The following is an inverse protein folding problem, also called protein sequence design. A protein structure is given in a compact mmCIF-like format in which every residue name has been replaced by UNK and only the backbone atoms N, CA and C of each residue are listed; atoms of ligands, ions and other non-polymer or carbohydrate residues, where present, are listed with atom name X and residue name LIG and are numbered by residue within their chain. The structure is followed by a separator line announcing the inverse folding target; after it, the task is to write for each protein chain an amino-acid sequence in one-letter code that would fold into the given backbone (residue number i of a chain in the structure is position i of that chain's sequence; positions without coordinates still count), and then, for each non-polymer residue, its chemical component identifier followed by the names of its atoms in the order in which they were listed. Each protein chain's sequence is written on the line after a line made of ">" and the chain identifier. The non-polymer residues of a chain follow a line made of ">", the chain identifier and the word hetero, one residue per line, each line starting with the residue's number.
data_IF_879156828145
#
_entry.id   IF_879156828145
#
_cell.length_a   1.000
_cell.length_b   1.000
_cell.length_c   1.000
_cell.angle_alpha   90.00
_cell.angle_beta   90.00
_cell.angle_gamma   90.00
#
_symmetry.space_group_name_H-M   'P 1'
#
loop_
_entity.id
_entity.type
_entity.pdbx_description
1 polymer ?
#
# COMPACT_ATOMS: atom_id res chain seq x y z
N UNK A 1 -17.33 -25.12 -7.48
CA UNK A 1 -17.43 -23.84 -6.89
C UNK A 1 -16.32 -22.81 -7.68
N UNK A 2 -16.78 -22.50 -8.39
CA UNK A 2 -16.27 -20.92 -9.53
C UNK A 2 -15.56 -20.21 -8.20
N UNK A 3 -14.43 -19.74 -7.62
CA UNK A 3 -13.30 -19.21 -7.27
C UNK A 3 -13.41 -18.18 -7.67
N UNK A 4 -14.08 -16.45 -7.03
CA UNK A 4 -14.09 -15.21 -7.23
C UNK A 4 -12.22 -14.88 -7.21
N UNK A 5 -11.86 -14.37 -8.20
CA UNK A 5 -10.62 -13.55 -8.26
C UNK A 5 -10.40 -12.32 -7.55
N UNK A 6 -11.90 -11.57 -7.12
CA UNK A 6 -12.29 -10.70 -6.04
C UNK A 6 -11.43 -10.80 -4.91
N UNK A 7 -10.74 -9.49 -4.23
CA UNK A 7 -10.41 -9.55 -3.28
C UNK A 7 -11.25 -9.11 -2.16
N UNK A 8 -11.64 -9.81 -1.08
CA UNK A 8 -12.21 -9.34 0.37
C UNK A 8 -12.07 -8.01 1.16
N UNK A 9 -10.68 -7.47 1.13
CA UNK A 9 -10.31 -6.24 1.37
C UNK A 9 -8.89 -6.31 0.56
N UNK A 10 -8.51 -5.14 0.45
CA UNK A 10 -7.46 -4.91 -0.27
C UNK A 10 -6.37 -3.63 1.05
N UNK A 11 -5.13 -3.79 0.57
CA UNK A 11 -4.06 -2.74 1.12
C UNK A 11 -3.34 -2.00 0.39
N UNK A 12 -3.12 -1.40 0.49
CA UNK A 12 -2.17 -0.10 -0.86
C UNK A 12 -1.35 0.30 0.19
N UNK A 13 0.16 0.23 -0.30
CA UNK A 13 1.42 1.12 0.18
C UNK A 13 1.50 1.95 -0.82
N UNK A 14 1.81 3.52 -0.53
CA UNK A 14 1.89 4.45 -1.45
C UNK A 14 1.72 3.87 -3.17
N UNK A 15 0.66 3.76 -3.47
CA UNK A 15 0.13 3.53 -4.90
C UNK A 15 -0.14 4.64 -6.08
N UNK A 16 0.42 4.00 -7.07
CA UNK A 16 0.11 4.78 -8.34
C UNK A 16 -1.08 4.28 -8.75
N UNK A 17 -2.07 5.66 -8.63
CA UNK A 17 -3.71 5.95 -8.62
C UNK A 17 -4.30 6.50 -10.34
N UNK A 18 -3.48 7.79 -10.54
CA UNK A 18 -4.28 8.82 -11.29
C UNK A 18 -2.93 9.15 -12.42
N UNK A 19 -3.36 8.84 -13.26
CA UNK A 19 -2.73 9.54 -14.64
C UNK A 19 -2.91 11.18 -14.77
N UNK A 20 -3.58 11.51 -14.24
CA UNK A 20 -3.47 13.34 -14.25
C UNK A 20 -2.29 13.79 -13.71
N UNK A 21 -2.53 14.99 -13.23
CA UNK A 21 -1.69 15.72 -12.97
C UNK A 21 -0.78 14.84 -11.71
N UNK A 22 -1.18 14.22 -10.93
CA UNK A 22 0.02 13.59 -9.62
C UNK A 22 0.14 12.35 -10.36
N UNK A 23 0.43 12.25 -11.91
CA UNK A 23 0.44 11.27 -11.88
C UNK A 23 2.34 10.49 -12.08
N UNK A 24 2.66 9.38 -11.89
CA UNK A 24 4.06 8.63 -12.03
C UNK A 24 4.32 8.31 -13.54
N UNK A 25 5.15 9.50 -14.35
CA UNK A 25 5.04 9.45 -15.63
C UNK A 25 5.94 8.05 -15.93
N UNK A 26 6.72 7.74 -15.09
CA UNK A 26 7.79 6.34 -15.18
C UNK A 26 7.20 5.17 -15.01
N UNK A 27 6.02 4.89 -14.26
CA UNK A 27 4.76 3.93 -13.89
C UNK A 27 4.41 3.90 -15.53
N UNK A 28 3.65 4.80 -15.88
CA UNK A 28 2.56 4.78 -17.03
C UNK A 28 3.82 4.50 -18.01
N UNK A 29 4.82 5.08 -18.41
CA UNK A 29 5.89 4.57 -19.47
C UNK A 29 6.24 2.82 -19.60
N UNK A 30 6.34 2.46 -18.57
CA UNK A 30 6.77 0.92 -17.87
C UNK A 30 5.64 0.17 -17.85
N UNK A 31 4.36 0.75 -17.76
CA UNK A 31 3.02 -0.36 -18.07
C UNK A 31 2.32 0.29 -19.48
N UNK A 32 2.60 1.23 -20.35
CA UNK A 32 1.89 1.54 -21.66
C UNK A 32 3.06 1.52 -23.05
N UNK A 33 4.24 1.81 -22.53
CA UNK A 33 5.03 1.98 -23.84
C UNK A 33 5.53 3.35 -23.95
N UNK A 34 6.15 4.18 -24.85
CA UNK A 34 6.58 5.27 -24.86
C UNK A 34 5.21 6.30 -25.88
N UNK A 35 4.67 4.57 -26.40
CA UNK A 35 3.82 4.75 -27.68
C UNK A 35 2.48 5.44 -27.09
N UNK A 36 1.91 5.39 -26.11
CA UNK A 36 0.55 5.41 -25.30
C UNK A 36 -0.13 6.89 -25.74
N UNK A 37 -1.28 6.62 -25.95
CA UNK A 37 -1.97 7.80 -25.65
C UNK A 37 -2.74 8.37 -24.43
N UNK A 38 -2.83 9.51 -24.31
CA UNK A 38 -3.84 9.87 -23.35
C UNK A 38 -5.01 9.26 -23.00
N UNK A 39 -6.03 8.69 -23.92
CA UNK A 39 -6.92 7.90 -23.73
C UNK A 39 -6.93 6.46 -22.69
N UNK A 40 -5.41 6.05 -23.64
CA UNK A 40 -5.35 4.59 -22.73
C UNK A 40 -4.36 5.02 -21.33
N UNK A 41 -4.24 6.09 -21.16
CA UNK A 41 -3.86 6.76 -20.09
C UNK A 41 -4.99 6.31 -19.08
N UNK A 42 -5.65 7.57 -18.89
CA UNK A 42 -6.82 7.99 -18.57
C UNK A 42 -7.81 6.76 -17.96
N UNK A 43 -8.01 5.67 -18.89
CA UNK A 43 -8.81 4.55 -18.72
C UNK A 43 -7.56 3.86 -17.50
N UNK A 44 -6.31 3.73 -17.22
CA UNK A 44 -5.89 3.43 -15.95
C UNK A 44 -5.99 4.34 -14.81
N UNK A 45 -6.56 5.77 -14.81
CA UNK A 45 -6.86 6.09 -13.64
C UNK A 45 -7.80 5.66 -12.48
N UNK A 46 -7.21 4.81 -11.71
CA UNK A 46 -7.87 4.45 -10.55
C UNK A 46 -8.94 4.87 -9.91
N UNK A 47 -9.02 5.90 -9.60
CA UNK A 47 -9.81 6.93 -9.39
C UNK A 47 -11.21 6.77 -10.19
N UNK A 48 -10.84 7.32 -11.50
CA UNK A 48 -11.86 7.36 -12.27
C UNK A 48 -13.19 5.85 -12.45
N UNK A 49 -12.54 4.83 -11.79
CA UNK A 49 -13.42 3.39 -11.60
C UNK A 49 -13.66 2.81 -10.21
N UNK A 50 -13.89 3.69 -9.84
CA UNK A 50 -13.85 3.53 -8.11
C UNK A 50 -15.52 3.07 -8.35
N UNK A 51 -16.21 1.85 -7.76
CA UNK A 51 -17.58 1.95 -7.69
C UNK A 51 -17.52 1.29 -6.39
N UNK A 52 -19.53 1.28 -6.41
CA UNK A 52 -20.10 0.38 -5.25
C UNK A 52 -19.76 -0.58 -4.51
N UNK A 53 -18.78 -1.42 -5.71
CA UNK A 53 -18.55 -2.80 -5.61
C UNK A 53 -16.94 -3.22 -5.22
N UNK A 54 -16.15 -2.18 -5.02
CA UNK A 54 -15.00 -1.96 -5.04
C UNK A 54 -14.59 -2.69 -3.10
N UNK A 55 -13.66 -3.79 -3.28
CA UNK A 55 -13.21 -3.79 -1.68
C UNK A 55 -13.21 -3.28 -0.54
N UNK A 56 -13.18 -2.96 0.15
CA UNK A 56 -12.92 -1.91 1.70
C UNK A 56 -11.44 -2.08 1.13
N UNK A 57 -10.66 -0.88 1.27
CA UNK A 57 -9.56 -0.45 1.08
C UNK A 57 -8.68 -0.33 2.00
N UNK A 58 -7.50 -0.19 3.12
CA UNK A 58 -6.36 0.83 3.66
C UNK A 58 -5.22 0.70 2.53
N UNK A 59 -5.19 2.39 3.00
CA UNK A 59 -4.33 2.89 2.00
C UNK A 59 -2.98 3.56 2.96
N UNK A 60 -1.59 3.53 2.71
CA UNK A 60 -1.33 4.94 3.41
C UNK A 60 0.09 5.35 2.36
N UNK A 61 0.32 6.46 2.72
CA UNK A 61 1.45 7.49 1.63
C UNK A 61 2.22 8.07 2.75
N UNK A 62 3.91 8.57 2.70
CA UNK A 62 3.81 9.13 3.16
C UNK A 62 4.12 10.62 2.50
N UNK A 63 3.95 12.28 3.14
CA UNK A 63 3.89 13.22 2.72
C UNK A 63 4.65 13.14 1.79
N UNK A 64 6.06 13.15 2.08
CA UNK A 64 7.53 13.55 1.19
C UNK A 64 7.76 12.35 0.49
N UNK A 65 6.96 11.69 -0.29
CA UNK A 65 7.35 10.60 -1.28
C UNK A 65 7.45 11.84 -2.78
N UNK A 66 8.60 11.55 -2.98
CA UNK A 66 9.08 12.59 -4.30
C UNK A 66 8.96 11.33 -5.39
N UNK A 67 8.72 10.54 -5.55
CA UNK A 67 8.59 9.06 -6.41
C UNK A 67 6.76 9.19 -6.86
N UNK A 68 5.99 9.15 -5.90
CA UNK A 68 4.39 8.95 -6.30
C UNK A 68 3.67 10.03 -5.21
N UNK A 69 3.34 10.60 -5.50
CA UNK A 69 2.96 11.83 -5.03
C UNK A 69 1.69 11.64 -4.35
N UNK A 70 1.67 11.92 -2.63
CA UNK A 70 0.88 11.60 -1.76
C UNK A 70 -0.61 11.72 -2.17
N UNK A 71 -1.16 12.83 -2.77
CA UNK A 71 -2.36 13.56 -3.99
C UNK A 71 -2.78 11.73 -4.38
N UNK A 72 -2.22 10.72 -5.04
CA UNK A 72 -2.89 9.73 -5.46
C UNK A 72 -3.46 9.24 -4.15
N UNK A 73 -3.28 8.91 -2.97
CA UNK A 73 -4.01 8.40 -1.91
C UNK A 73 -5.67 9.51 -1.78
N UNK A 74 -4.89 10.97 -1.82
CA UNK A 74 -6.03 11.42 -1.67
C UNK A 74 -6.76 11.54 -3.02
N UNK A 75 -6.97 11.43 -4.09
CA UNK A 75 -7.40 11.35 -5.19
C UNK A 75 -8.14 9.63 -4.86
N UNK A 76 -7.86 9.09 -4.92
CA UNK A 76 -8.73 7.26 -4.58
C UNK A 76 -9.45 7.21 -2.84
N UNK A 77 -9.03 8.00 -2.13
CA UNK A 77 -9.91 7.81 -0.58
C UNK A 77 -11.15 8.98 -1.31
N UNK A 78 -11.28 9.89 -1.90
CA UNK A 78 -12.33 10.61 -2.20
C UNK A 78 -12.80 10.20 -2.90
N UNK A 79 -12.95 8.66 -3.69
CA UNK A 79 -13.24 8.41 -4.66
C UNK A 79 -14.22 7.25 -4.07
N UNK A 80 -13.50 6.30 -3.16
CA UNK A 80 -14.14 5.98 -2.35
C UNK A 80 -14.95 6.50 -1.38
N UNK A 81 -15.18 7.13 -0.73
CA UNK A 81 -15.83 8.41 0.02
C UNK A 81 -16.92 8.61 -0.97
N UNK A 82 -17.01 8.86 -2.24
CA UNK A 82 -18.15 8.95 -2.86
C UNK A 82 -18.85 7.60 -3.54
N UNK A 83 -18.05 6.63 -3.97
CA UNK A 83 -18.75 5.09 -4.00
C UNK A 83 -18.73 4.85 -3.04
N UNK A 84 -19.02 5.39 -1.11
CA UNK A 84 -19.58 4.57 -0.68
C UNK A 84 -18.80 3.51 0.06
N UNK A 85 -17.97 3.35 -0.43
CA UNK A 85 -16.64 2.00 -0.58
C UNK A 85 -16.29 1.97 0.83
N UNK A 86 -15.90 1.23 1.76
CA UNK A 86 -15.06 1.32 3.15
C UNK A 86 -14.17 1.77 3.31
N UNK A 87 -13.11 2.72 3.62
CA UNK A 87 -11.90 2.99 3.43
C UNK A 87 -11.22 3.54 4.78
N UNK A 88 -9.63 2.91 5.07
CA UNK A 88 -8.65 3.65 5.71
C UNK A 88 -8.05 4.33 5.18
N UNK A 89 -7.50 5.53 5.28
CA UNK A 89 -6.74 6.18 4.67
C UNK A 89 -5.41 7.32 6.17
N UNK A 90 -4.34 6.54 5.62
CA UNK A 90 -3.12 6.96 6.52
C UNK A 90 -2.08 7.63 6.17
N UNK A 91 -1.48 8.86 6.37
CA UNK A 91 -0.65 10.11 5.26
C UNK A 91 0.20 10.23 6.81
N UNK A 92 1.77 9.29 6.99
CA UNK A 92 2.65 10.05 7.77
C UNK A 92 3.91 11.00 6.91
N UNK A 93 3.89 12.13 7.91
CA UNK A 93 4.28 13.18 7.72
C UNK A 93 6.13 13.05 6.97
N UNK A 94 6.33 12.56 7.44
CA UNK A 94 7.98 12.12 7.03
C UNK A 94 8.24 10.93 5.93
N UNK A 95 9.30 10.60 5.30
CA UNK A 95 9.55 9.60 4.56
C UNK A 95 9.66 9.05 3.29
N UNK A 96 10.44 8.40 3.03
CA UNK A 96 10.67 8.38 1.44
C UNK A 96 9.74 7.25 0.45
N UNK A 97 9.40 7.23 -0.63
CA UNK A 97 8.90 6.11 -1.21
C UNK A 97 9.73 4.86 -1.07
N UNK A 98 8.20 3.89 -1.11
CA UNK A 98 8.95 2.30 -1.15
C UNK A 98 9.37 2.03 0.25
N UNK A 99 8.85 2.69 1.21
CA UNK A 99 9.47 2.03 2.83
C UNK A 99 9.16 0.51 3.12
N UNK A 100 8.03 -0.26 2.52
CA UNK A 100 7.53 -1.53 2.50
C UNK A 100 6.92 -1.67 4.25
N UNK A 101 7.68 -2.54 4.96
CA UNK A 101 7.48 -2.38 6.05
C UNK A 101 7.81 -1.51 7.70
N UNK A 102 8.83 -0.64 7.20
CA UNK A 102 9.50 0.56 7.57
C UNK A 102 10.08 -0.06 8.96
N UNK A 103 10.77 -0.98 8.78
CA UNK A 103 11.51 -1.61 9.56
C UNK A 103 13.81 -1.42 10.17
N UNK A 104 13.90 -1.25 10.97
CA UNK A 104 15.45 -1.07 10.78
C UNK A 104 15.65 -2.06 9.74
N UNK A 105 15.83 -3.51 10.23
CA UNK A 105 16.27 -4.39 9.74
C UNK A 105 15.60 -4.56 8.16
N UNK A 106 14.83 -4.26 7.81
CA UNK A 106 14.32 -3.91 6.15
C UNK A 106 15.46 -2.90 5.56
N UNK A 107 15.25 -1.94 6.47
CA UNK A 107 16.45 -0.61 5.78
C UNK A 107 17.89 -0.92 5.51
N UNK A 108 18.17 -1.34 6.77
CA UNK A 108 19.89 -2.39 6.82
C UNK A 108 19.86 -2.84 5.48
N UNK A 109 19.03 -4.02 5.31
CA UNK A 109 19.14 -4.92 4.30
C UNK A 109 19.05 -4.10 2.67
N UNK A 110 18.07 -2.99 2.83
CA UNK A 110 18.40 -1.89 1.92
C UNK A 110 19.55 -1.64 1.43
N UNK A 111 20.26 -0.92 2.70
CA UNK A 111 21.42 -0.62 2.00
C UNK A 111 22.59 -1.28 2.29
N UNK A 112 22.76 -2.90 2.37
CA UNK A 112 23.16 -3.53 1.98
C UNK A 112 23.14 -3.69 0.49
N UNK A 113 22.27 -4.02 -0.18
CA UNK A 113 21.75 -4.40 -1.37
C UNK A 113 22.11 -3.04 -2.53
N UNK A 114 21.83 -1.65 -2.13
CA UNK A 114 22.57 -0.52 -2.97
C UNK A 114 23.05 0.37 -1.62
N UNK A 115 24.42 0.22 -1.38
CA UNK A 115 25.17 1.01 -0.30
C UNK A 115 25.12 2.93 -1.16
N UNK A 116 24.82 2.97 -2.21
CA UNK A 116 25.32 4.70 -2.81
C UNK A 116 24.22 4.98 -3.18
N UNK A 117 23.10 4.17 -2.64
CA UNK A 117 21.99 5.01 -2.89
C UNK A 117 21.19 6.19 -2.67
N UNK A 118 21.57 6.16 -1.09
CA UNK A 118 20.92 7.34 -0.27
C UNK A 118 22.20 8.23 0.53
N UNK A 119 22.48 9.26 0.63
CA UNK A 119 23.30 9.87 1.38
C UNK A 119 23.05 9.84 2.79
N UNK A 120 23.87 10.03 3.24
CA UNK A 120 24.45 10.04 5.06
C UNK A 120 22.37 10.60 5.83
N UNK A 121 22.13 12.01 4.93
CA UNK A 121 21.32 12.85 5.27
C UNK A 121 20.50 12.05 5.33
N UNK A 122 19.79 11.76 4.14
CA UNK A 122 19.03 10.73 3.57
C UNK A 122 18.99 9.58 4.48
N UNK A 123 19.30 8.81 4.86
CA UNK A 123 19.54 7.71 5.52
C UNK A 123 19.14 7.91 7.38
N UNK A 124 19.83 8.94 7.51
CA UNK A 124 19.58 9.45 8.98
C UNK A 124 17.99 9.87 8.93
N UNK A 125 17.32 10.61 7.74
CA UNK A 125 16.04 11.16 7.59
C UNK A 125 15.17 9.90 7.77
N UNK A 126 15.63 8.96 6.95
CA UNK A 126 14.43 7.54 6.63
C UNK A 126 14.98 6.83 8.41
N UNK A 127 15.81 7.12 8.84
CA UNK A 127 15.68 6.26 10.47
C UNK A 127 14.64 6.55 11.48
N UNK A 128 14.65 8.08 11.26
CA UNK A 128 13.61 9.12 11.81
C UNK A 128 12.78 8.77 11.36
N UNK A 129 12.33 8.17 10.54
CA UNK A 129 10.66 8.19 9.80
C UNK A 129 10.16 6.47 10.33
N UNK A 130 11.10 5.61 10.53
CA UNK A 130 10.78 4.31 10.63
C UNK A 130 9.51 4.06 11.84
N UNK A 131 9.98 4.79 12.85
CA UNK A 131 8.52 4.40 14.27
C UNK A 131 7.46 4.91 13.58
N UNK A 132 7.05 5.76 13.41
CA UNK A 132 5.78 6.45 13.02
C UNK A 132 5.45 5.64 11.95
N UNK A 133 6.50 5.59 10.59
CA UNK A 133 5.80 4.93 9.37
C UNK A 133 5.49 3.50 9.49
N UNK A 134 6.31 2.95 10.13
CA UNK A 134 6.65 1.61 10.63
C UNK A 134 4.79 1.34 11.47
N UNK A 135 4.09 1.98 11.70
CA UNK A 135 2.88 1.84 12.79
C UNK A 135 1.94 1.39 11.74
N UNK A 136 1.52 1.87 10.43
CA UNK A 136 1.09 1.13 9.26
C UNK A 136 0.41 -0.68 9.49
N UNK A 137 1.24 -1.49 9.76
CA UNK A 137 1.65 -2.48 9.79
C UNK A 137 0.17 -2.76 10.98
N UNK A 138 0.60 -2.09 11.82
CA UNK A 138 -0.11 -2.72 13.74
C UNK A 138 -1.72 -2.09 12.86
N UNK A 139 -2.01 -0.80 12.42
CA UNK A 139 -3.31 -0.17 11.89
C UNK A 139 -3.92 -1.16 11.01
N UNK A 140 -3.14 -1.32 9.99
CA UNK A 140 -4.06 -2.62 8.72
C UNK A 140 -4.19 -3.90 9.69
N UNK A 141 -3.05 -4.42 10.23
CA UNK A 141 -3.63 -5.83 10.76
C UNK A 141 -4.98 -5.34 11.80
N UNK A 142 -5.58 -4.70 12.65
CA UNK A 142 -6.39 -4.07 13.40
C UNK A 142 -7.90 -3.50 12.16
N UNK A 143 -7.23 -3.01 11.12
CA UNK A 143 -8.61 -2.63 10.45
C UNK A 143 -8.98 -3.91 9.62
N UNK A 144 -7.94 -4.76 9.13
CA UNK A 144 -8.87 -6.36 8.70
C UNK A 144 -9.39 -6.73 9.63
N UNK A 145 -8.85 -7.14 10.69
CA UNK A 145 -9.63 -8.04 11.45
C UNK A 145 -11.10 -7.53 11.94
N UNK A 146 -11.57 -6.00 12.10
CA UNK A 146 -12.85 -5.34 12.23
C UNK A 146 -13.26 -5.57 10.61
N UNK A 147 -12.85 -5.70 9.58
CA UNK A 147 -13.25 -5.47 7.96
C UNK A 147 -13.84 -6.72 7.85
N UNK A 148 -13.41 -7.83 7.73
CA UNK A 148 -13.39 -9.24 7.60
C UNK A 148 -14.14 -9.86 8.95
N UNK A 149 -14.45 -9.33 9.90
CA UNK A 149 -15.14 -10.11 11.60
C UNK A 149 -14.75 -10.93 11.65
N UNK A 150 -13.11 -11.18 11.69
CA UNK A 150 -12.08 -11.77 12.08
C UNK A 150 -11.85 -11.86 13.93
N UNK A 151 -13.19 -12.67 14.08
CA UNK A 151 -13.19 -13.31 15.76
C UNK A 151 -11.51 -13.89 16.30
N UNK A 152 -11.27 -13.00 17.08
CA UNK A 152 -9.82 -13.53 17.98
C UNK A 152 -9.97 -14.79 18.37
N UNK A 153 -9.56 -15.22 18.19
CA UNK A 153 -9.63 -16.76 18.51
C UNK A 153 -8.34 -16.72 19.89
N UNK A 154 -8.97 -17.02 21.13
CA UNK A 154 -7.70 -17.01 22.35
C UNK A 154 -6.84 -17.08 22.19
N UNK A 155 -5.95 -16.24 22.78
CA UNK A 155 -4.26 -16.33 22.47
C UNK A 155 -3.74 -17.51 22.13
N UNK A 156 -3.72 -17.46 20.44
CA UNK A 156 -2.42 -18.41 20.20
C UNK A 156 -1.37 -17.72 20.11
N UNK A 157 -0.36 -18.09 20.42
CA UNK A 157 1.36 -17.54 20.44
C UNK A 157 1.38 -16.95 19.41
N UNK A 158 1.89 -15.94 19.08
CA UNK A 158 2.12 -15.43 17.49
C UNK A 158 3.03 -16.43 16.48
N UNK A 159 3.86 -17.50 17.50
CA UNK A 159 4.37 -18.12 16.31
C UNK A 159 3.64 -18.95 15.65
N UNK A 160 2.80 -19.45 16.60
CA UNK A 160 1.74 -20.80 15.77
C UNK A 160 0.80 -20.38 14.88
N UNK A 161 0.45 -18.84 14.98
CA UNK A 161 -0.43 -18.54 13.77
C UNK A 161 0.06 -18.62 12.33
N UNK A 162 1.08 -18.53 12.38
CA UNK A 162 2.03 -18.69 11.03
C UNK A 162 2.60 -20.11 10.59
N UNK A 163 2.48 -20.66 11.67
CA UNK A 163 2.88 -22.10 10.93
C UNK A 163 1.80 -23.29 10.96
N UNK A 164 0.78 -22.71 11.48
CA UNK A 164 -0.91 -23.52 11.28
C UNK A 164 -1.33 -22.73 10.29
N UNK A 165 -1.65 -21.77 9.58
CA UNK A 165 -1.86 -21.10 8.44
C UNK A 165 -1.62 -22.01 6.83
N UNK A 166 0.07 -22.15 7.34
CA UNK A 166 0.88 -22.77 6.32
C UNK A 166 0.50 -24.47 6.70
N UNK A 167 0.22 -24.88 7.57
CA UNK A 167 0.34 -26.70 7.13
C UNK A 167 -1.31 -26.91 6.88
N UNK A 168 -2.16 -26.29 7.09
CA UNK A 168 -3.70 -26.17 6.56
C UNK A 168 -3.68 -25.94 4.76
N UNK A 169 -2.66 -25.42 4.55
CA UNK A 169 -3.06 -25.31 2.94
C UNK A 169 -2.34 -26.40 2.45
N UNK A 170 -1.76 -27.29 2.61
CA UNK A 170 -0.81 -27.80 2.22
C UNK A 170 -1.82 -29.76 2.16
N UNK A 171 -2.88 -29.88 2.38
CA UNK A 171 -3.82 -30.99 2.31
C UNK A 171 -5.02 -30.78 1.91
N UNK A 172 -5.06 -30.12 0.83
CA UNK A 172 -6.59 -30.31 -0.03
C UNK A 172 -6.29 -30.05 -1.90
#
# INVERSE_FOLDING_TARGET
>A
KEVSCRPDAMILGYPVITSGKYRNEDSFLALLGEDSDEEEREYLSVEKHVTEEMPPCFLWHTLEDKTVSAENGYLFAEACRKAGVPYAHHVFAEGAHGMSVATEEWFEQKLKERPDKWTEEEQAHIYGALDEVGMWTGLAKRWLKRTLCIKERQEIDSEDFIYQTWRSGLHK
#
